data_IF_931954535818
#
_entry.id   IF_931954535818
#
_cell.length_a   1.000
_cell.length_b   1.000
_cell.length_c   1.000
_cell.angle_alpha   90.00
_cell.angle_beta   90.00
_cell.angle_gamma   90.00
#
_symmetry.space_group_name_H-M   'P 1'
#
loop_
_entity.id
_entity.type
_entity.pdbx_description
1 polymer ?
#
# COMPACT_ATOMS: atom_id res chain seq x y z
N UNK A 1 -24.36 -35.42 -24.56
CA UNK A 1 -25.26 -34.08 -23.53
C UNK A 1 -24.61 -33.32 -23.43
N UNK A 2 -24.36 -31.91 -24.34
CA UNK A 2 -23.84 -30.63 -23.77
C UNK A 2 -23.85 -30.35 -22.37
N UNK A 3 -23.20 -29.76 -21.75
CA UNK A 3 -23.21 -29.36 -20.51
C UNK A 3 -23.76 -27.98 -20.16
N UNK A 4 -25.23 -28.10 -19.67
CA UNK A 4 -25.84 -27.43 -19.72
C UNK A 4 -25.35 -26.16 -19.46
N UNK A 5 -24.28 -25.81 -18.53
CA UNK A 5 -23.86 -24.66 -17.82
C UNK A 5 -22.41 -24.16 -18.67
N UNK A 6 -21.99 -24.86 -19.76
CA UNK A 6 -20.87 -24.23 -20.26
C UNK A 6 -20.36 -23.41 -20.18
N UNK A 7 -21.98 -22.56 -20.84
CA UNK A 7 -21.84 -20.67 -21.15
C UNK A 7 -21.46 -19.92 -19.60
N UNK A 8 -22.01 -20.60 -18.78
CA UNK A 8 -21.50 -19.73 -17.34
C UNK A 8 -20.39 -20.21 -17.25
N UNK A 9 -20.06 -21.51 -16.64
CA UNK A 9 -18.36 -21.79 -16.63
C UNK A 9 -17.00 -21.34 -17.55
N UNK A 10 -17.73 -20.69 -18.81
CA UNK A 10 -16.75 -20.10 -19.76
C UNK A 10 -16.52 -18.56 -19.01
N UNK A 11 -17.90 -18.22 -18.85
CA UNK A 11 -17.79 -16.25 -18.05
C UNK A 11 -17.14 -16.35 -16.64
N UNK A 12 -16.96 -17.86 -15.83
CA UNK A 12 -16.96 -17.15 -14.48
C UNK A 12 -15.22 -17.50 -14.38
N UNK A 13 -15.07 -18.47 -15.51
CA UNK A 13 -13.23 -18.38 -16.04
C UNK A 13 -12.72 -17.17 -16.38
N UNK A 14 -13.41 -16.48 -17.44
CA UNK A 14 -13.15 -14.60 -17.78
C UNK A 14 -12.71 -14.26 -16.78
N UNK A 15 -14.40 -14.08 -16.16
CA UNK A 15 -13.97 -13.19 -15.12
C UNK A 15 -12.95 -13.55 -13.84
N UNK A 16 -12.37 -14.55 -13.94
CA UNK A 16 -10.94 -14.99 -12.55
C UNK A 16 -10.24 -14.29 -13.53
N UNK A 17 -9.78 -14.75 -14.75
CA UNK A 17 -8.81 -14.27 -15.39
C UNK A 17 -8.67 -12.64 -15.14
N UNK A 18 -9.52 -12.02 -15.65
CA UNK A 18 -9.54 -10.48 -15.38
C UNK A 18 -9.29 -9.89 -13.99
N UNK A 19 -9.97 -10.74 -13.10
CA UNK A 19 -9.76 -10.26 -11.44
C UNK A 19 -8.41 -10.58 -10.83
N UNK A 20 -7.64 -11.81 -11.87
CA UNK A 20 -6.62 -11.95 -11.66
C UNK A 20 -5.30 -10.88 -11.69
N UNK A 21 -5.29 -10.41 -13.25
CA UNK A 21 -4.85 -9.42 -13.64
C UNK A 21 -4.96 -8.17 -13.15
N UNK A 22 -6.31 -7.66 -12.68
CA UNK A 22 -6.58 -6.46 -11.75
C UNK A 22 -5.76 -6.52 -10.53
N UNK A 23 -5.77 -7.76 -9.75
CA UNK A 23 -5.04 -7.76 -8.53
C UNK A 23 -3.51 -7.66 -8.68
N UNK A 24 -2.78 -7.85 -9.81
CA UNK A 24 -1.17 -7.86 -10.06
C UNK A 24 -0.64 -6.56 -10.36
N UNK A 25 -1.97 -5.84 -11.36
CA UNK A 25 -1.46 -4.47 -11.25
C UNK A 25 -1.71 -3.80 -10.16
N UNK A 26 -2.59 -3.72 -9.22
CA UNK A 26 -2.56 -3.06 -8.05
C UNK A 26 -1.41 -3.33 -6.86
N UNK A 27 -0.52 -4.53 -6.90
CA UNK A 27 0.40 -5.24 -6.67
C UNK A 27 1.65 -4.58 -6.92
N UNK A 28 1.90 -3.73 -8.47
CA UNK A 28 3.02 -3.39 -8.94
C UNK A 28 3.08 -1.54 -8.00
N UNK A 29 1.99 -1.13 -8.37
CA UNK A 29 1.83 0.33 -8.40
C UNK A 29 2.00 0.64 -6.88
N UNK A 30 1.63 -0.32 -5.91
CA UNK A 30 1.80 0.27 -4.91
C UNK A 30 3.21 -0.04 -3.89
N UNK A 31 3.89 -1.07 -3.89
CA UNK A 31 5.12 -1.47 -3.87
C UNK A 31 6.17 0.06 -3.89
N UNK A 32 6.39 0.62 -5.49
CA UNK A 32 7.43 1.80 -5.76
C UNK A 32 6.72 3.13 -5.31
N UNK A 33 5.58 3.15 -4.43
CA UNK A 33 4.85 4.18 -4.12
C UNK A 33 5.88 4.91 -2.79
N UNK A 34 6.32 6.41 -3.00
CA UNK A 34 7.13 6.93 -2.04
C UNK A 34 6.33 8.15 -1.86
N UNK A 35 6.33 8.35 -0.31
CA UNK A 35 6.05 9.12 0.12
C UNK A 35 6.53 10.66 0.70
N UNK A 36 6.23 12.03 0.52
CA UNK A 36 6.68 12.89 1.60
C UNK A 36 5.95 13.25 2.31
N UNK A 37 6.80 13.65 3.66
CA UNK A 37 6.84 13.49 5.05
C UNK A 37 4.71 14.16 5.58
N UNK A 38 4.74 14.86 4.33
CA UNK A 38 3.20 15.71 3.91
C UNK A 38 2.35 14.88 3.85
N UNK A 39 2.07 13.51 2.92
CA UNK A 39 1.39 12.64 2.75
C UNK A 39 1.55 11.74 3.56
N UNK A 40 2.08 11.41 4.31
CA UNK A 40 3.17 10.47 5.27
C UNK A 40 1.80 11.11 6.74
N UNK A 41 2.15 12.26 6.62
CA UNK A 41 0.89 12.56 8.04
C UNK A 41 -0.25 12.83 7.48
N UNK A 42 -0.79 12.95 6.66
CA UNK A 42 -2.10 12.97 5.89
C UNK A 42 -2.65 10.76 6.08
N UNK A 43 -1.53 10.04 5.68
CA UNK A 43 -1.86 8.85 5.66
C UNK A 43 -2.30 8.29 7.22
N UNK A 44 -1.01 8.23 7.82
CA UNK A 44 -1.20 7.62 9.41
C UNK A 44 -1.76 8.81 10.02
N UNK A 45 -2.56 9.82 9.40
CA UNK A 45 -3.52 10.87 10.94
C UNK A 45 -2.24 11.30 11.82
N UNK A 46 -1.32 11.19 11.30
CA UNK A 46 -0.42 12.12 12.54
C UNK A 46 0.34 13.54 12.18
N UNK A 47 0.92 14.31 12.85
CA UNK A 47 1.50 15.68 12.63
C UNK A 47 2.58 15.16 11.71
N UNK A 48 3.03 16.57 11.40
CA UNK A 48 4.32 16.31 10.18
C UNK A 48 5.85 15.99 11.15
N UNK A 49 5.62 16.56 12.90
CA UNK A 49 6.42 16.45 13.74
C UNK A 49 6.81 15.18 14.24
N UNK A 50 5.80 14.62 14.22
CA UNK A 50 5.50 13.14 14.73
C UNK A 50 6.26 12.63 13.71
N UNK A 51 5.89 12.24 12.54
CA UNK A 51 6.76 11.44 11.39
C UNK A 51 8.01 12.21 11.50
N UNK A 52 8.41 13.05 11.53
CA UNK A 52 10.07 13.37 11.78
C UNK A 52 10.76 12.95 12.55
N UNK A 53 10.12 13.04 14.13
CA UNK A 53 10.46 12.47 15.07
C UNK A 53 10.55 10.81 15.03
N UNK A 54 9.28 9.66 14.65
CA UNK A 54 10.04 8.47 14.16
C UNK A 54 10.56 8.37 13.09
N UNK A 55 10.75 9.21 11.89
CA UNK A 55 12.27 9.00 11.23
C UNK A 55 14.01 9.24 12.18
N UNK A 56 13.61 10.08 12.87
CA UNK A 56 14.57 10.69 13.36
C UNK A 56 15.54 9.29 14.18
N UNK A 57 14.36 8.94 14.95
CA UNK A 57 14.18 7.62 16.32
C UNK A 57 14.60 6.19 15.17
N UNK A 58 14.41 6.48 14.26
CA UNK A 58 14.93 5.40 13.13
C UNK A 58 13.68 4.16 13.45
N UNK A 59 12.76 4.64 13.53
CA UNK A 59 10.72 3.44 13.90
C UNK A 59 10.71 3.68 12.63
N UNK A 60 11.10 4.33 11.31
CA UNK A 60 10.35 4.40 9.86
C UNK A 60 11.54 4.72 9.45
N UNK A 61 11.77 3.93 8.08
CA UNK A 61 13.23 3.76 6.84
C UNK A 61 12.81 5.09 6.08
N UNK A 62 13.60 6.11 6.10
CA UNK A 62 13.11 7.18 5.19
C UNK A 62 14.53 7.66 4.27
N UNK A 63 14.32 7.53 2.77
CA UNK A 63 15.40 8.28 2.15
C UNK A 63 15.52 9.64 1.96
N UNK A 64 16.70 10.44 2.79
CA UNK A 64 16.75 11.89 2.49
C UNK A 64 17.58 12.51 1.11
N UNK A 65 16.83 12.88 0.13
CA UNK A 65 17.30 13.44 -1.31
C UNK A 65 17.01 14.96 -0.83
N UNK A 66 18.91 15.57 -0.64
CA UNK A 66 18.70 16.81 -0.04
C UNK A 66 18.30 17.02 0.77
N UNK A 67 16.86 18.05 0.83
CA UNK A 67 16.10 18.60 1.62
C UNK A 67 14.77 18.12 2.29
N UNK A 68 14.27 16.84 1.09
CA UNK A 68 13.13 16.10 1.32
C UNK A 68 13.54 14.94 1.90
N UNK A 69 12.45 14.24 2.55
CA UNK A 69 12.55 13.15 3.16
C UNK A 69 11.44 12.16 2.67
N UNK A 70 11.54 11.09 1.97
CA UNK A 70 11.12 10.54 1.57
C UNK A 70 10.73 8.87 2.04
N UNK A 71 9.71 8.41 2.16
CA UNK A 71 9.27 7.29 2.95
C UNK A 71 8.68 6.25 1.71
N UNK A 72 9.22 5.24 2.11
CA UNK A 72 8.51 4.17 0.98
C UNK A 72 7.12 3.55 1.81
N UNK A 73 6.20 3.25 0.88
CA UNK A 73 5.00 2.59 0.98
C UNK A 73 4.74 1.43 2.39
N UNK A 74 6.00 0.92 2.16
CA UNK A 74 5.66 -0.58 3.08
C UNK A 74 6.29 -0.32 4.28
N UNK A 75 6.89 0.85 4.43
CA UNK A 75 6.96 1.77 5.91
C UNK A 75 5.80 2.16 6.55
N UNK A 76 4.91 2.69 6.00
CA UNK A 76 3.77 3.24 6.35
C UNK A 76 2.30 2.49 6.15
N UNK A 77 1.99 1.22 5.31
CA UNK A 77 1.26 0.27 5.00
C UNK A 77 1.99 -1.14 6.00
N UNK A 78 0.92 -2.26 5.97
CA UNK A 78 0.97 -3.57 6.09
C UNK A 78 1.02 -4.16 5.01
N UNK A 79 1.66 -5.59 5.23
CA UNK A 79 1.35 -6.36 4.17
C UNK A 79 -0.56 -6.65 3.19
N UNK A 80 -1.39 -6.62 4.40
CA UNK A 80 -2.82 -6.15 4.09
C UNK A 80 -2.70 -4.92 3.23
N UNK A 81 -1.46 -4.03 2.78
CA UNK A 81 -2.09 -2.02 2.48
C UNK A 81 -3.37 -2.02 3.78
N UNK A 82 -3.40 -2.11 4.76
CA UNK A 82 -3.78 -1.41 6.33
C UNK A 82 -2.70 -0.36 6.38
N UNK A 83 -2.83 0.92 6.57
CA UNK A 83 -2.09 2.07 7.43
C UNK A 83 -1.68 1.26 9.20
N UNK A 84 -0.28 1.43 9.26
CA UNK A 84 0.20 0.99 9.88
C UNK A 84 -0.41 1.88 11.31
N UNK A 85 -0.44 1.55 12.50
CA UNK A 85 -0.75 2.35 13.80
C UNK A 85 0.70 2.76 13.56
N UNK A 86 0.64 4.11 14.10
CA UNK A 86 2.07 4.66 14.55
C UNK A 86 1.79 5.46 16.13
N UNK A 87 0.38 5.03 16.59
CA UNK A 87 0.06 5.62 17.60
C UNK A 87 0.52 4.60 19.02
N UNK A 88 1.68 5.43 19.96
CA UNK A 88 1.85 4.57 20.62
C UNK A 88 0.73 4.09 21.76
N UNK A 89 0.33 2.46 21.86
CA UNK A 89 -0.97 2.09 22.76
C UNK A 89 -0.57 2.41 23.86
N UNK A 90 -1.55 3.08 24.93
CA UNK A 90 -0.87 3.09 26.41
C UNK A 90 -2.10 2.08 27.10
#
# INVERSE_FOLDING_TARGET
MDNPFEKINLQLEKICISLEELKEVNKIDNNDKIYSVTEASLISKCSKQTIRNLVKKGKIKATRMGRKILIPHSELFNPMNDVKSLKYKR
#
